data_IF_129385700704
#
_entry.id   IF_129385700704
#
_cell.length_a   1.000
_cell.length_b   1.000
_cell.length_c   1.000
_cell.angle_alpha   90.00
_cell.angle_beta   90.00
_cell.angle_gamma   90.00
#
_symmetry.space_group_name_H-M   'P 1'
#
loop_
_entity.id
_entity.type
_entity.pdbx_description
1 polymer ?
#
# COMPACT_ATOMS: atom_id res chain seq x y z
N UNK A 1 5.10 5.51 -32.27
CA UNK A 1 5.72 5.04 -30.64
C UNK A 1 4.88 3.50 -30.56
N UNK A 2 5.80 3.00 -30.17
CA UNK A 2 5.93 1.36 -29.50
C UNK A 2 5.43 2.00 -28.08
N UNK A 3 4.44 0.91 -27.74
CA UNK A 3 3.45 1.49 -26.70
C UNK A 3 4.38 0.35 -25.73
N UNK A 4 3.58 0.62 -24.20
CA UNK A 4 4.40 -0.23 -22.84
C UNK A 4 4.25 -1.80 -23.51
N UNK A 5 3.28 -2.05 -23.57
CA UNK A 5 2.84 -3.96 -24.03
C UNK A 5 3.70 -4.32 -25.39
N UNK A 6 4.34 -3.26 -26.44
CA UNK A 6 4.94 -3.93 -27.43
C UNK A 6 6.75 -4.28 -26.76
N UNK A 7 7.12 -3.51 -26.07
CA UNK A 7 8.38 -3.34 -25.25
C UNK A 7 8.26 -4.54 -24.42
N UNK A 8 7.22 -4.91 -23.61
CA UNK A 8 7.14 -6.12 -22.79
C UNK A 8 6.56 -7.42 -23.42
N UNK A 9 6.39 -7.45 -24.81
CA UNK A 9 6.06 -8.57 -25.88
C UNK A 9 7.60 -9.05 -26.11
N UNK A 10 8.53 -8.03 -26.47
CA UNK A 10 9.71 -8.01 -27.27
C UNK A 10 10.43 -8.69 -26.17
N UNK A 11 10.78 -8.01 -24.76
CA UNK A 11 11.05 -8.37 -23.69
C UNK A 11 11.31 -10.12 -22.97
N UNK A 12 9.78 -10.40 -23.33
CA UNK A 12 8.64 -11.84 -23.29
C UNK A 12 9.45 -12.58 -24.18
N UNK A 13 9.94 -12.48 -25.11
CA UNK A 13 9.77 -12.73 -26.70
C UNK A 13 10.79 -14.18 -26.34
N UNK A 14 12.18 -13.98 -26.10
CA UNK A 14 13.33 -14.97 -25.22
C UNK A 14 12.10 -16.37 -24.56
N UNK A 15 11.05 -16.10 -23.65
CA UNK A 15 10.59 -17.36 -22.87
C UNK A 15 9.67 -18.00 -23.33
N UNK A 16 9.03 -17.82 -25.05
CA UNK A 16 8.30 -18.64 -25.59
C UNK A 16 7.10 -18.68 -25.06
N UNK A 17 6.99 -17.20 -24.19
CA UNK A 17 5.30 -16.91 -23.60
C UNK A 17 4.52 -17.07 -24.53
N UNK A 18 2.87 -17.32 -24.21
CA UNK A 18 1.84 -16.75 -25.07
C UNK A 18 1.55 -15.72 -24.15
N UNK A 19 0.68 -14.56 -24.71
CA UNK A 19 -0.07 -13.77 -24.33
C UNK A 19 -1.63 -14.43 -24.38
N UNK A 20 -2.04 -14.23 -23.17
CA UNK A 20 -3.68 -14.50 -23.25
C UNK A 20 -4.93 -13.01 -23.26
N UNK A 21 -5.04 -11.84 -24.31
CA UNK A 21 -6.17 -11.26 -24.04
C UNK A 21 -7.42 -11.48 -22.77
N UNK A 22 -7.27 -11.23 -21.79
CA UNK A 22 -7.70 -11.50 -20.73
C UNK A 22 -8.62 -10.05 -20.23
N UNK A 23 -9.92 -10.54 -19.87
CA UNK A 23 -10.44 -9.77 -18.95
C UNK A 23 -9.60 -8.71 -17.99
N UNK A 24 -9.71 -7.56 -18.17
CA UNK A 24 -8.92 -6.17 -17.68
C UNK A 24 -10.07 -5.91 -16.01
N UNK A 25 -9.31 -5.62 -15.15
CA UNK A 25 -10.11 -4.99 -14.02
C UNK A 25 -9.19 -3.99 -13.00
N UNK A 26 -9.97 -3.66 -12.06
CA UNK A 26 -9.82 -2.81 -10.62
C UNK A 26 -9.97 -3.68 -9.64
N UNK A 27 -8.96 -4.17 -8.74
CA UNK A 27 -9.18 -4.45 -7.56
C UNK A 27 -9.71 -4.06 -6.25
N UNK A 28 -9.81 -3.05 -7.05
CA UNK A 28 -10.08 -1.76 -5.52
C UNK A 28 -11.43 -1.31 -5.57
N UNK A 29 -12.06 -1.63 -6.79
CA UNK A 29 -13.17 -1.09 -7.11
C UNK A 29 -14.08 -2.24 -7.24
N UNK A 30 -13.78 -4.00 -7.81
CA UNK A 30 -14.52 -4.95 -7.58
C UNK A 30 -14.79 -5.73 -6.51
N UNK A 31 -15.70 -5.61 -5.65
CA UNK A 31 -15.86 -6.73 -4.32
C UNK A 31 -15.59 -7.94 -4.67
N UNK A 32 -14.34 -8.22 -4.61
CA UNK A 32 -13.73 -9.70 -4.83
C UNK A 32 -13.75 -10.84 -3.11
N UNK A 33 -13.66 -10.11 -2.53
CA UNK A 33 -13.75 -10.55 -1.34
C UNK A 33 -15.00 -11.57 -1.07
N UNK A 34 -14.84 -12.56 -1.47
CA UNK A 34 -16.11 -13.62 -0.69
C UNK A 34 -15.29 -14.00 0.71
N UNK A 35 -14.92 -13.10 1.72
CA UNK A 35 -14.45 -13.47 2.65
C UNK A 35 -15.77 -13.08 3.57
N UNK A 36 -16.90 -13.32 3.90
CA UNK A 36 -17.69 -12.95 4.71
C UNK A 36 -16.88 -13.15 5.80
N UNK A 37 -16.67 -11.87 6.44
CA UNK A 37 -16.50 -11.83 8.19
C UNK A 37 -17.41 -12.34 8.80
N UNK A 38 -17.72 -13.66 9.59
CA UNK A 38 -18.82 -14.03 10.33
C UNK A 38 -18.96 -12.75 11.33
N UNK A 39 -19.78 -12.44 11.37
CA UNK A 39 -20.07 -10.66 12.13
C UNK A 39 -20.39 -10.77 13.31
N UNK A 40 -20.77 -12.18 14.05
CA UNK A 40 -21.46 -12.24 15.20
C UNK A 40 -20.97 -12.84 16.46
N UNK A 41 -19.55 -13.24 15.96
CA UNK A 41 -18.64 -13.69 17.51
C UNK A 41 -18.24 -12.61 18.24
N UNK A 42 -19.04 -12.53 19.38
CA UNK A 42 -18.74 -11.78 20.86
C UNK A 42 -17.47 -12.35 21.25
N UNK A 43 -16.39 -11.45 21.02
CA UNK A 43 -14.69 -12.16 21.47
C UNK A 43 -15.14 -11.11 22.75
N UNK A 44 -14.62 -12.45 23.67
CA UNK A 44 -14.50 -11.97 25.36
C UNK A 44 -13.05 -11.83 25.66
N UNK A 45 -12.70 -10.60 25.48
CA UNK A 45 -11.31 -10.67 25.57
C UNK A 45 -10.63 -10.65 26.99
N UNK A 46 -9.56 -11.88 26.89
CA UNK A 46 -9.29 -12.16 29.01
C UNK A 46 -7.98 -10.87 29.02
N UNK A 47 -7.25 -10.10 28.02
CA UNK A 47 -6.46 -9.21 28.47
C UNK A 47 -6.99 -8.13 27.33
N UNK A 48 -7.05 -6.84 27.89
CA UNK A 48 -7.06 -5.50 27.18
C UNK A 48 -5.50 -4.66 26.96
N UNK A 49 -5.61 -3.92 26.17
CA UNK A 49 -4.25 -3.64 25.96
C UNK A 49 -4.16 -1.83 26.40
N UNK A 50 -4.98 -1.86 27.46
CA UNK A 50 -5.18 -0.57 28.28
C UNK A 50 -4.54 -0.52 29.60
N UNK A 51 -3.41 0.01 29.89
CA UNK A 51 -3.46 0.16 31.60
C UNK A 51 -4.46 0.28 32.71
N UNK A 52 -5.34 0.70 32.55
CA UNK A 52 -6.46 1.26 33.29
C UNK A 52 -8.01 0.80 32.63
N UNK A 53 -8.43 0.07 33.08
CA UNK A 53 -10.21 -0.48 32.83
C UNK A 53 -10.85 0.75 32.83
N UNK A 54 -11.47 1.93 32.32
CA UNK A 54 -12.00 2.97 32.53
C UNK A 54 -13.75 2.89 32.24
N UNK A 55 -14.52 2.09 33.06
CA UNK A 55 -15.91 1.64 33.19
C UNK A 55 -16.92 2.52 33.46
N UNK A 56 -16.63 4.06 33.58
CA UNK A 56 -17.48 5.04 33.56
C UNK A 56 -16.91 6.27 33.35
N UNK A 57 -17.48 7.50 32.78
CA UNK A 57 -16.96 8.48 32.32
C UNK A 57 -15.91 9.38 33.12
N UNK A 58 -15.00 9.71 32.72
CA UNK A 58 -13.77 9.94 33.44
C UNK A 58 -14.05 11.46 33.46
N UNK A 59 -13.39 12.62 34.11
CA UNK A 59 -13.44 13.81 33.77
C UNK A 59 -11.65 13.93 33.60
N UNK A 60 -11.90 14.98 32.44
CA UNK A 60 -10.38 15.15 31.78
C UNK A 60 -9.88 16.43 31.58
N UNK A 61 -11.07 17.16 31.99
CA UNK A 61 -10.56 18.71 32.46
C UNK A 61 -9.63 19.49 32.52
N UNK A 62 -9.17 18.75 33.90
CA UNK A 62 -7.58 19.31 34.78
C UNK A 62 -6.40 18.91 33.48
N UNK A 63 -6.75 17.80 32.87
CA UNK A 63 -5.18 17.47 32.02
C UNK A 63 -5.66 18.27 30.49
N UNK A 64 -6.42 18.98 30.03
CA UNK A 64 -6.73 19.88 29.46
C UNK A 64 -5.99 20.60 29.85
N UNK A 65 -6.52 21.04 30.65
CA UNK A 65 -5.44 22.98 31.55
C UNK A 65 -4.34 22.54 31.09
N UNK A 66 -3.64 21.76 31.81
CA UNK A 66 -2.07 21.37 31.81
C UNK A 66 -2.06 21.11 30.57
N UNK A 67 -2.46 20.66 29.53
CA UNK A 67 -2.15 20.44 28.45
C UNK A 67 -1.98 21.88 27.32
N UNK A 68 -2.93 22.58 27.71
CA UNK A 68 -3.00 23.85 26.62
C UNK A 68 -2.49 24.95 27.36
N UNK A 69 -1.57 24.75 28.84
CA UNK A 69 -0.79 25.86 29.50
C UNK A 69 0.52 25.38 29.07
N UNK A 70 1.14 23.78 28.89
CA UNK A 70 2.27 23.67 28.40
C UNK A 70 3.33 24.24 27.04
N UNK A 71 2.57 24.53 26.05
CA UNK A 71 2.77 25.14 25.11
C UNK A 71 3.55 23.76 24.26
N UNK A 72 3.32 22.62 24.59
CA UNK A 72 4.07 21.37 24.37
C UNK A 72 3.59 20.87 23.21
N UNK A 73 4.26 21.08 22.05
CA UNK A 73 3.82 19.97 20.92
C UNK A 73 3.70 18.18 20.90
N UNK A 74 2.78 18.07 20.25
CA UNK A 74 2.69 16.47 20.71
C UNK A 74 4.13 15.61 19.68
N UNK A 75 4.82 15.23 19.93
CA UNK A 75 5.81 14.49 19.85
C UNK A 75 5.11 13.80 18.27
N UNK A 76 4.05 12.96 17.93
CA UNK A 76 3.26 12.41 16.83
C UNK A 76 3.52 13.85 15.94
N UNK A 77 4.45 14.00 15.33
CA UNK A 77 4.51 15.20 14.29
C UNK A 77 4.63 14.76 12.60
N UNK A 78 4.62 13.51 12.48
CA UNK A 78 4.75 12.86 11.18
C UNK A 78 3.68 11.72 11.23
N UNK A 79 2.86 12.02 9.98
CA UNK A 79 2.18 10.92 9.48
C UNK A 79 2.36 10.15 8.01
N UNK A 80 2.66 9.29 7.97
CA UNK A 80 2.66 8.52 6.61
C UNK A 80 1.63 7.82 6.35
N UNK A 81 1.07 8.08 5.49
CA UNK A 81 -0.33 6.89 4.63
C UNK A 81 0.13 6.86 3.63
N UNK A 82 -0.38 5.83 2.85
CA UNK A 82 -0.12 5.24 1.08
C UNK A 82 -1.61 5.05 0.62
N UNK A 83 -1.60 5.35 -0.41
CA UNK A 83 -2.69 4.92 -1.47
C UNK A 83 -2.40 3.87 -2.22
N UNK A 84 -3.27 3.04 -3.21
CA UNK A 84 -2.58 2.28 -4.25
C UNK A 84 -3.72 1.93 -5.16
N UNK A 85 -3.48 1.49 -6.83
CA UNK A 85 -4.70 1.12 -6.94
C UNK A 85 -4.09 0.41 -7.71
N UNK A 86 -4.48 -1.30 -8.39
CA UNK A 86 -4.40 -1.99 -9.05
C UNK A 86 -5.16 -2.78 -9.85
N UNK A 87 -4.67 -3.41 -10.90
CA UNK A 87 -5.53 -3.92 -11.90
C UNK A 87 -4.94 -5.08 -12.76
N UNK A 88 -5.35 -6.02 -12.69
CA UNK A 88 -5.43 -6.90 -13.53
C UNK A 88 -5.22 -6.80 -14.99
N UNK A 89 -4.08 -6.70 -15.74
CA UNK A 89 -4.13 -5.57 -17.39
C UNK A 89 -3.89 -6.93 -18.57
N UNK A 90 -3.36 -8.28 -17.97
CA UNK A 90 -3.31 -9.03 -18.87
C UNK A 90 -2.92 -10.45 -18.13
N UNK A 91 -2.40 -11.77 -19.21
CA UNK A 91 -2.92 -12.80 -19.00
C UNK A 91 -1.19 -13.33 -19.40
N UNK A 92 -0.21 -14.07 -19.33
CA UNK A 92 0.71 -14.46 -19.68
C UNK A 92 1.15 -16.45 -19.38
N UNK A 93 1.35 -16.70 -20.59
CA UNK A 93 1.83 -18.32 -20.08
C UNK A 93 3.21 -18.57 -20.04
N UNK A 94 3.59 -18.61 -19.12
CA UNK A 94 4.61 -19.50 -18.72
C UNK A 94 5.18 -20.69 -18.53
N UNK A 95 5.20 -21.83 -19.58
CA UNK A 95 5.68 -23.19 -19.64
C UNK A 95 3.93 -23.58 -19.78
N UNK A 96 3.47 -24.53 -18.41
CA UNK A 96 2.11 -24.89 -18.50
C UNK A 96 1.31 -23.70 -17.63
N UNK A 97 1.91 -23.40 -17.15
CA UNK A 97 1.23 -22.25 -15.89
C UNK A 97 0.78 -20.94 -16.65
N UNK A 98 -0.35 -20.32 -16.26
CA UNK A 98 -1.15 -19.15 -17.03
C UNK A 98 -0.74 -17.95 -15.58
N UNK A 99 -0.55 -17.20 -15.56
CA UNK A 99 -0.05 -15.98 -14.58
C UNK A 99 -0.66 -14.60 -14.87
N UNK A 100 -1.14 -13.97 -13.86
CA UNK A 100 -1.86 -12.54 -13.90
C UNK A 100 -0.59 -11.05 -14.21
N UNK A 101 -0.64 -10.17 -15.01
CA UNK A 101 -0.07 -9.63 -15.55
C UNK A 101 -0.44 -8.62 -14.91
N UNK A 102 -0.05 -7.85 -13.74
CA UNK A 102 -0.80 -6.78 -12.79
C UNK A 102 0.09 -5.41 -12.91
N UNK A 103 -1.15 -4.15 -13.04
CA UNK A 103 -0.06 -3.30 -13.04
C UNK A 103 -1.05 -1.99 -11.72
N UNK A 104 0.21 -1.42 -11.56
CA UNK A 104 -0.32 -0.83 -10.09
C UNK A 104 0.07 0.49 -10.34
N UNK A 105 -0.73 1.33 -8.99
CA UNK A 105 -0.37 2.94 -8.69
C UNK A 105 -0.06 3.12 -7.14
N UNK A 106 0.88 3.36 -6.94
CA UNK A 106 1.49 3.56 -5.40
C UNK A 106 1.53 4.80 -5.34
N UNK A 107 0.91 5.49 -3.90
CA UNK A 107 1.32 6.61 -3.96
C UNK A 107 1.61 6.69 -2.48
N UNK A 108 2.76 6.82 -1.98
CA UNK A 108 2.76 7.47 -0.74
C UNK A 108 3.35 8.97 -0.32
N UNK A 109 2.43 9.38 1.07
CA UNK A 109 2.84 10.73 1.67
C UNK A 109 3.07 10.53 2.95
N UNK A 110 3.63 11.99 3.12
CA UNK A 110 3.92 12.34 4.54
C UNK A 110 3.59 13.41 4.97
N UNK A 111 2.36 13.72 5.91
CA UNK A 111 2.24 15.24 6.11
C UNK A 111 2.79 15.20 7.46
N UNK A 112 3.13 16.17 8.00
CA UNK A 112 3.79 16.93 8.72
C UNK A 112 2.98 17.43 9.62
N UNK A 113 2.76 17.68 11.32
CA UNK A 113 1.84 18.52 11.87
C UNK A 113 3.09 19.81 12.43
N UNK A 114 2.85 21.09 12.91
CA UNK A 114 3.26 22.16 12.92
C UNK A 114 2.55 23.04 13.60
N UNK A 115 2.39 23.40 14.78
CA UNK A 115 1.29 24.44 15.25
C UNK A 115 0.22 23.91 15.34
N UNK A 116 -0.07 22.82 15.62
CA UNK A 116 -1.42 21.74 15.58
C UNK A 116 -2.15 21.89 14.16
N UNK A 117 -1.26 22.32 13.08
CA UNK A 117 -1.62 22.42 11.79
C UNK A 117 -0.98 21.29 11.03
N UNK A 118 -1.71 20.47 9.83
CA UNK A 118 -1.24 19.72 9.11
C UNK A 118 -0.65 20.36 7.64
N UNK A 119 0.23 20.25 7.66
CA UNK A 119 1.33 20.17 6.45
C UNK A 119 1.80 19.09 5.01
N UNK A 120 1.80 19.21 4.02
CA UNK A 120 2.38 18.36 3.53
C UNK A 120 3.81 18.56 3.29
N UNK A 121 4.52 17.25 4.08
CA UNK A 121 5.89 17.01 4.25
C UNK A 121 6.56 16.36 2.62
N UNK A 122 5.86 15.55 2.31
CA UNK A 122 6.28 14.29 1.24
C UNK A 122 5.33 13.96 0.30
N UNK A 123 5.62 13.71 -1.13
CA UNK A 123 4.13 12.73 -1.99
C UNK A 123 5.46 12.44 -2.70
N UNK A 124 5.56 11.15 -2.82
CA UNK A 124 5.87 9.91 -3.86
C UNK A 124 4.99 9.71 -4.66
N UNK A 125 4.69 9.37 -5.86
CA UNK A 125 3.94 7.85 -7.08
C UNK A 125 4.59 7.12 -7.70
N UNK A 126 4.82 5.83 -7.80
CA UNK A 126 5.24 5.61 -8.57
C UNK A 126 3.99 4.30 -9.36
N UNK A 127 4.48 4.51 -10.89
CA UNK A 127 3.31 3.27 -11.79
C UNK A 127 4.26 2.03 -11.64
N UNK A 128 3.75 0.70 -11.28
CA UNK A 128 4.50 -0.40 -11.16
C UNK A 128 3.29 -1.39 -11.84
N UNK A 129 4.75 -2.24 -12.81
CA UNK A 129 3.59 -3.63 -13.27
C UNK A 129 4.59 -5.25 -12.61
N UNK A 130 3.58 -6.12 -12.15
CA UNK A 130 4.12 -7.07 -11.92
C UNK A 130 3.93 -8.52 -12.83
N UNK A 131 4.78 -8.80 -12.91
CA UNK A 131 5.51 -9.93 -13.91
C UNK A 131 5.70 -10.95 -13.13
N UNK A 132 5.84 -12.41 -13.40
CA UNK A 132 6.33 -13.56 -12.86
C UNK A 132 7.96 -13.39 -13.03
N UNK A 133 8.44 -13.65 -12.19
CA UNK A 133 10.03 -13.68 -11.40
C UNK A 133 10.97 -14.63 -12.99
N UNK A 134 10.30 -15.61 -13.19
CA UNK A 134 10.62 -16.69 -14.58
C UNK A 134 10.33 -15.80 -15.97
N UNK A 135 9.79 -14.54 -15.82
CA UNK A 135 9.93 -14.07 -17.08
C UNK A 135 10.99 -12.91 -17.61
N UNK A 136 11.73 -12.27 -16.25
CA UNK A 136 12.83 -11.46 -16.53
C UNK A 136 13.78 -12.42 -16.92
N UNK A 137 14.55 -12.11 -18.33
CA UNK A 137 15.46 -12.72 -18.89
C UNK A 137 16.97 -11.47 -18.44
N UNK A 138 16.66 -10.25 -17.85
CA UNK A 138 17.96 -9.46 -16.92
C UNK A 138 17.65 -8.42 -17.01
N UNK A 139 18.29 -7.80 -15.58
CA UNK A 139 17.79 -6.69 -15.40
C UNK A 139 16.54 -5.64 -15.34
N UNK A 140 15.62 -6.46 -15.59
CA UNK A 140 14.24 -5.65 -15.75
C UNK A 140 13.54 -5.09 -13.72
N UNK A 141 14.63 -4.89 -13.11
CA UNK A 141 14.11 -4.46 -11.62
C UNK A 141 13.04 -3.88 -11.84
N UNK A 142 11.56 -4.48 -11.76
CA UNK A 142 10.18 -3.96 -12.11
C UNK A 142 9.93 -4.74 -10.67
N UNK A 143 10.07 -4.22 -9.75
CA UNK A 143 9.63 -4.60 -8.26
C UNK A 143 10.29 -3.85 -7.20
N UNK A 144 12.07 -3.53 -7.23
CA UNK A 144 12.55 -3.54 -5.82
C UNK A 144 13.13 -2.33 -5.72
N UNK A 145 11.92 -1.23 -6.36
CA UNK A 145 12.47 0.67 -6.00
C UNK A 145 11.25 1.03 -4.87
N UNK A 146 10.62 0.39 -4.04
CA UNK A 146 9.75 0.86 -3.19
C UNK A 146 10.42 0.93 -1.70
N UNK A 147 10.82 0.08 -1.51
CA UNK A 147 11.58 -0.33 0.04
C UNK A 147 12.83 0.40 0.26
N UNK A 148 13.59 0.80 -0.42
CA UNK A 148 15.10 1.15 -0.23
C UNK A 148 15.19 2.85 -0.02
N UNK A 149 14.50 3.38 -0.40
CA UNK A 149 14.58 4.97 -0.22
C UNK A 149 13.42 5.46 0.96
N UNK A 150 12.63 4.83 1.81
CA UNK A 150 12.27 5.38 2.86
C UNK A 150 13.27 4.86 3.88
N UNK A 151 14.37 3.62 3.92
CA UNK A 151 15.08 3.78 4.87
C UNK A 151 16.44 4.20 4.82
N UNK A 152 17.12 4.86 3.50
CA UNK A 152 18.28 5.29 3.45
C UNK A 152 18.44 6.90 3.74
N UNK A 153 16.81 7.48 4.13
CA UNK A 153 17.14 8.91 3.94
C UNK A 153 16.96 9.13 6.06
N UNK A 154 17.44 7.95 6.59
CA UNK A 154 17.82 8.40 8.06
C UNK A 154 19.30 7.53 8.38
N UNK A 155 19.89 7.71 8.08
CA UNK A 155 21.07 6.53 8.59
C UNK A 155 22.60 7.46 8.47
#
# INVERSE_FOLDING_TARGET
MNGVMDTFIEATKKLHSKRYQSHKFCYDTQNNSVVEYDSDQEVEWEEYGESEHIKKAKDLTGLVEILRNSQEESWFKYFLDGSRHTYKIDDIALRENVYPILAGQVGISCCKRVNKKMMTEFFERKLVICIPTGAIVSNLVICQQVFSKVFEANS
#
